data_IF_654353929000
#
_entry.id   IF_654353929000
#
_cell.length_a   1.000
_cell.length_b   1.000
_cell.length_c   1.000
_cell.angle_alpha   90.00
_cell.angle_beta   90.00
_cell.angle_gamma   90.00
#
_symmetry.space_group_name_H-M   'P 1'
#
loop_
_entity.id
_entity.type
_entity.pdbx_description
1 polymer ?
#
# COMPACT_ATOMS: atom_id res chain seq x y z
N UNK A 1 -3.21 4.51 -22.98
CA UNK A 1 -3.86 5.33 -21.84
C UNK A 1 -4.24 4.59 -21.13
N UNK A 2 -3.72 4.46 -19.67
CA UNK A 2 -4.23 3.42 -18.43
C UNK A 2 -3.59 4.54 -17.79
N UNK A 3 -4.62 4.80 -16.63
CA UNK A 3 -4.67 6.14 -15.32
C UNK A 3 -4.97 4.95 -14.68
N UNK A 4 -3.77 5.01 -13.90
CA UNK A 4 -3.88 3.95 -12.35
C UNK A 4 -4.69 5.21 -11.03
N UNK A 5 -5.89 5.59 -10.75
CA UNK A 5 -5.89 6.23 -9.66
C UNK A 5 -6.08 5.30 -8.82
N UNK A 6 -4.75 5.72 -7.71
CA UNK A 6 -4.78 5.58 -6.13
C UNK A 6 -5.15 6.42 -5.20
N UNK A 7 -6.17 5.54 -4.45
CA UNK A 7 -7.00 7.00 -3.52
C UNK A 7 -6.03 6.77 -2.00
N UNK A 8 -5.10 7.38 -1.95
CA UNK A 8 -4.71 7.86 -0.80
C UNK A 8 -6.02 9.02 -0.33
N UNK A 9 -7.01 8.47 0.20
CA UNK A 9 -7.83 9.01 0.83
C UNK A 9 -7.14 9.86 2.46
N UNK A 10 -6.84 11.01 2.53
CA UNK A 10 -6.56 11.70 3.39
C UNK A 10 -7.84 12.71 4.09
N UNK A 11 -8.18 11.60 4.62
CA UNK A 11 -9.51 11.90 5.46
C UNK A 11 -9.01 12.84 6.84
N UNK A 12 -8.16 14.02 6.33
CA UNK A 12 -7.74 14.79 7.20
C UNK A 12 -9.18 15.42 7.84
N UNK A 13 -9.33 14.89 8.95
CA UNK A 13 -10.97 15.27 9.55
C UNK A 13 -11.09 16.73 9.59
N UNK A 14 -10.23 17.75 9.04
CA UNK A 14 -10.33 18.86 9.56
C UNK A 14 -9.20 19.98 8.45
N UNK A 15 -8.63 19.37 7.46
CA UNK A 15 -7.50 20.22 6.84
C UNK A 15 -7.97 20.50 5.30
N UNK A 16 -7.81 22.06 5.22
CA UNK A 16 -7.94 22.62 3.77
C UNK A 16 -6.55 21.59 2.53
N UNK A 17 -7.85 21.75 1.63
CA UNK A 17 -6.64 21.19 0.25
C UNK A 17 -5.23 21.56 0.20
N UNK A 18 -5.07 23.00 0.61
CA UNK A 18 -3.46 23.14 0.57
C UNK A 18 -2.32 22.32 1.33
N UNK A 19 -2.52 22.42 2.70
CA UNK A 19 -2.28 21.49 3.83
C UNK A 19 -2.03 19.71 3.49
N UNK A 20 -3.40 19.81 2.89
CA UNK A 20 -3.39 17.91 2.39
C UNK A 20 -2.37 17.69 1.11
N UNK A 21 -2.44 18.63 0.01
CA UNK A 21 -1.38 18.54 -0.61
C UNK A 21 0.05 18.87 -0.53
N UNK A 22 0.60 19.75 0.53
CA UNK A 22 1.83 19.73 1.04
C UNK A 22 2.47 18.33 1.72
N UNK A 23 1.42 17.93 2.83
CA UNK A 23 1.41 16.94 3.27
C UNK A 23 1.97 15.89 2.22
N UNK A 24 1.22 15.37 0.72
CA UNK A 24 1.41 14.48 0.11
C UNK A 24 2.84 14.91 -0.79
N UNK A 25 3.17 16.16 -0.73
CA UNK A 25 4.46 16.73 -1.44
C UNK A 25 5.61 16.31 -0.48
N UNK A 26 5.55 16.21 0.79
CA UNK A 26 6.46 16.11 1.76
C UNK A 26 6.74 14.42 2.11
N UNK A 27 5.62 13.62 2.34
CA UNK A 27 5.73 12.93 2.24
C UNK A 27 6.46 11.57 0.59
N UNK A 28 6.18 12.37 -0.15
CA UNK A 28 7.18 11.96 -1.20
C UNK A 28 8.40 11.78 -1.50
N UNK A 29 8.90 13.30 -0.39
CA UNK A 29 10.71 12.87 -0.91
C UNK A 29 11.24 12.13 0.01
N UNK A 30 10.61 11.26 0.61
CA UNK A 30 11.19 9.97 1.31
C UNK A 30 10.22 8.78 1.22
N UNK A 31 9.33 8.53 0.58
CA UNK A 31 8.80 7.35 0.37
C UNK A 31 8.75 7.30 -1.40
N UNK A 32 8.66 6.17 -2.05
CA UNK A 32 8.62 5.57 -3.23
C UNK A 32 7.14 4.78 -3.67
N UNK A 33 6.66 5.76 -4.35
CA UNK A 33 5.06 5.07 -4.78
C UNK A 33 5.86 3.52 -5.63
N UNK A 34 4.81 2.52 -5.01
CA UNK A 34 5.10 1.46 -6.09
C UNK A 34 4.67 1.26 -7.50
N UNK A 35 4.74 0.61 -8.54
CA UNK A 35 4.77 0.83 -9.83
C UNK A 35 3.24 0.28 -9.82
N UNK A 36 2.33 0.49 -10.07
CA UNK A 36 1.10 -0.39 -10.74
C UNK A 36 0.96 -0.42 -12.09
N UNK A 37 1.09 -1.50 -12.72
CA UNK A 37 0.80 -1.87 -14.00
C UNK A 37 -0.09 -3.14 -14.67
N UNK A 38 -0.10 -2.99 -15.31
CA UNK A 38 -1.40 -4.21 -16.11
C UNK A 38 -0.70 -5.62 -15.47
N UNK A 39 0.56 -5.96 -15.83
CA UNK A 39 0.70 -7.37 -15.03
C UNK A 39 0.91 -7.19 -12.90
N UNK A 40 0.32 -6.04 -12.69
CA UNK A 40 0.42 -6.47 -11.34
C UNK A 40 -1.11 -6.16 -10.98
N UNK A 41 -2.09 -5.66 -12.01
CA UNK A 41 -3.30 -6.21 -12.17
C UNK A 41 -3.89 -7.68 -12.38
N UNK A 42 -3.04 -7.74 -13.27
CA UNK A 42 -3.56 -9.41 -13.83
C UNK A 42 -2.95 -10.62 -12.47
N UNK A 43 -1.51 -10.52 -11.97
CA UNK A 43 -0.93 -10.87 -10.76
C UNK A 43 -2.14 -10.92 -9.59
N UNK A 44 -2.49 -9.65 -9.17
CA UNK A 44 -3.95 -9.48 -8.45
C UNK A 44 -4.93 -10.05 -8.59
N UNK A 45 -5.39 -10.20 -9.58
CA UNK A 45 -6.73 -11.65 -9.91
C UNK A 45 -6.38 -12.06 -9.64
N UNK A 46 -4.82 -13.12 -9.64
CA UNK A 46 -4.97 -14.60 -8.49
C UNK A 46 -4.86 -15.04 -7.63
N UNK A 47 -4.67 -13.57 -7.18
CA UNK A 47 -4.71 -13.57 -5.42
C UNK A 47 -6.13 -13.30 -4.87
N UNK A 48 -6.84 -14.87 -4.37
CA UNK A 48 -7.26 -15.40 -3.67
C UNK A 48 -7.69 -14.42 -2.34
N UNK A 49 -8.32 -12.86 -2.20
CA UNK A 49 -8.46 -11.99 -1.43
C UNK A 49 -10.17 -11.75 -1.85
N UNK A 50 -11.34 -11.24 -1.29
CA UNK A 50 -12.36 -10.90 -1.17
C UNK A 50 -12.09 -9.36 -1.83
N UNK A 51 -11.02 -8.55 -1.78
CA UNK A 51 -11.51 -7.05 -1.75
C UNK A 51 -9.85 -6.92 -3.40
N UNK A 52 -10.30 -5.92 -4.30
CA UNK A 52 -9.18 -6.09 -5.36
C UNK A 52 -8.36 -5.14 -4.62
N UNK A 53 -8.77 -4.21 -3.83
CA UNK A 53 -7.55 -3.17 -3.07
C UNK A 53 -6.05 -4.09 -2.73
N UNK A 54 -7.14 -4.48 -1.55
CA UNK A 54 -5.71 -5.61 -0.99
C UNK A 54 -5.03 -6.25 -1.86
N UNK A 55 -5.74 -7.05 -3.03
CA UNK A 55 -4.75 -7.56 -4.26
C UNK A 55 -3.88 -6.99 -4.56
N UNK A 56 -4.40 -6.09 -5.22
CA UNK A 56 -3.33 -5.51 -5.71
C UNK A 56 -2.39 -4.86 -4.90
N UNK A 57 -2.04 -4.28 -3.59
CA UNK A 57 -1.29 -3.96 -2.92
C UNK A 57 -0.42 -5.26 -2.26
N UNK A 58 -1.13 -6.36 -2.55
CA UNK A 58 0.11 -7.89 -2.14
C UNK A 58 0.71 -7.83 -3.27
N UNK A 59 0.31 -8.09 -4.42
CA UNK A 59 0.78 -8.00 -5.95
C UNK A 59 1.77 -7.11 -6.32
N UNK A 60 1.68 -5.60 -5.77
CA UNK A 60 2.57 -4.56 -5.77
C UNK A 60 4.12 -4.86 -4.89
N UNK A 61 3.99 -5.43 -3.60
CA UNK A 61 4.82 -5.89 -2.58
C UNK A 61 5.46 -7.14 -3.19
N UNK A 62 5.14 -8.19 -3.38
CA UNK A 62 5.35 -8.95 -4.25
C UNK A 62 6.45 -8.35 -5.50
N UNK A 63 5.86 -7.78 -6.47
CA UNK A 63 6.78 -7.20 -7.77
C UNK A 63 7.92 -6.02 -6.99
N UNK A 64 7.61 -5.21 -5.84
CA UNK A 64 8.79 -4.15 -5.20
C UNK A 64 9.97 -5.70 -4.25
N UNK A 65 9.64 -6.87 -4.27
CA UNK A 65 10.64 -7.84 -3.14
C UNK A 65 10.40 -7.25 -2.10
N UNK A 66 9.46 -6.48 -1.83
CA UNK A 66 8.74 -5.99 -0.07
C UNK A 66 8.62 -7.24 0.70
N UNK A 67 9.94 -6.98 2.09
CA UNK A 67 10.16 -8.12 3.26
C UNK A 67 8.57 -7.50 4.01
N UNK A 68 8.14 -7.04 4.26
CA UNK A 68 6.73 -6.58 5.19
C UNK A 68 6.00 -5.91 4.03
N UNK A 69 4.91 -5.78 4.67
CA UNK A 69 3.52 -5.08 4.58
C UNK A 69 3.56 -4.78 5.89
N UNK A 70 3.43 -3.32 5.86
CA UNK A 70 3.31 -2.49 7.42
C UNK A 70 1.74 -1.77 7.33
N UNK A 71 0.84 -2.83 7.85
CA UNK A 71 -0.56 -2.25 8.60
C UNK A 71 -0.92 -2.39 9.61
N UNK A 72 -2.02 -1.63 9.81
CA UNK A 72 -3.22 -2.04 10.92
C UNK A 72 -4.01 -3.00 10.73
N UNK A 73 -3.85 -3.88 9.72
CA UNK A 73 -5.33 -4.64 9.08
C UNK A 73 -4.44 -6.06 9.07
N UNK A 74 -3.60 -6.71 9.23
CA UNK A 74 -3.16 -8.14 9.23
C UNK A 74 -3.64 -8.74 8.42
N UNK A 75 -5.29 -8.84 9.22
CA UNK A 75 -6.41 -10.15 8.73
C UNK A 75 -6.73 -9.82 7.37
N UNK A 76 -6.55 -8.71 6.42
CA UNK A 76 -6.49 -8.88 5.35
C UNK A 76 -5.47 -9.47 4.37
N UNK A 77 -4.25 -9.80 4.70
CA UNK A 77 -3.26 -10.18 4.36
C UNK A 77 -3.16 -11.13 4.63
N UNK A 78 -3.79 -11.94 5.15
CA UNK A 78 -3.43 -13.53 5.88
C UNK A 78 -2.89 -14.39 4.06
N UNK A 79 -3.57 -14.19 3.15
CA UNK A 79 -3.26 -15.15 1.85
C UNK A 79 -2.20 -14.20 1.01
N UNK A 80 -1.71 -12.90 1.82
CA UNK A 80 -0.05 -12.62 1.09
C UNK A 80 0.60 -13.56 1.47
N UNK A 81 1.96 -13.75 0.28
CA UNK A 81 3.08 -14.33 0.78
C UNK A 81 4.20 -13.38 1.07
N UNK A 82 3.69 -11.96 0.67
CA UNK A 82 4.81 -11.01 1.75
C UNK A 82 4.27 -11.03 3.17
N UNK A 83 4.88 -11.46 4.24
CA UNK A 83 4.07 -11.19 5.78
C UNK A 83 4.22 -9.44 6.03
N UNK A 84 2.69 -9.66 6.69
CA UNK A 84 1.98 -8.20 6.39
C UNK A 84 2.49 -8.12 8.50
N UNK A 85 2.67 -7.50 8.93
CA UNK A 85 2.81 -6.71 10.82
C UNK A 85 2.16 -5.43 10.61
N UNK A 86 1.96 -5.29 12.09
CA UNK A 86 1.62 -4.12 13.12
C UNK A 86 2.62 -3.07 12.48
N UNK A 87 2.93 -1.43 12.55
CA UNK A 87 3.77 -0.24 12.69
C UNK A 87 4.25 -0.52 13.93
N UNK A 88 3.50 -1.15 15.49
CA UNK A 88 3.77 -1.46 16.58
C UNK A 88 5.20 -2.82 16.38
N UNK A 89 4.78 -4.30 15.90
CA UNK A 89 5.48 -5.37 15.38
C UNK A 89 6.51 -4.91 14.69
N UNK A 90 6.36 -4.09 13.93
CA UNK A 90 7.60 -3.56 12.94
C UNK A 90 8.85 -2.75 14.00
N UNK A 91 8.86 -2.45 14.13
CA UNK A 91 9.52 -0.98 15.44
C UNK A 91 10.05 -1.95 16.16
N UNK A 92 9.68 -3.05 16.56
CA UNK A 92 10.57 -4.19 17.89
C UNK A 92 11.47 -5.13 16.44
N UNK A 93 11.39 -5.02 15.19
CA UNK A 93 12.34 -6.00 14.66
C UNK A 93 13.26 -4.93 14.29
N UNK A 94 13.59 -3.53 14.46
CA UNK A 94 13.94 -2.66 14.16
C UNK A 94 15.11 -2.54 15.44
N UNK A 95 15.12 -2.82 16.26
CA UNK A 95 15.72 -3.20 18.01
C UNK A 95 17.06 -3.69 17.82
#
# INVERSE_FOLDING_TARGET
MAYTFYFLLITAYDSDRKTAKQFLEDLLKFIHIAPVDTEKAKLAFRIHTKDFEDALQMSSAISCKAEFIITRNVKHYKKSPIKAVTPEEFLKLLN
#
